data_IF_820081453532
#
_entry.id   IF_820081453532
#
_cell.length_a   1.000
_cell.length_b   1.000
_cell.length_c   1.000
_cell.angle_alpha   90.00
_cell.angle_beta   90.00
_cell.angle_gamma   90.00
#
_symmetry.space_group_name_H-M   'P 1'
#
loop_
_entity.id
_entity.type
_entity.pdbx_description
1 polymer ?
#
# COMPACT_ATOMS: atom_id res chain seq x y z
N UNK A 1 -18.36 13.59 -47.25
CA UNK A 1 -18.40 12.56 -46.15
C UNK A 1 -18.59 13.20 -44.86
N UNK A 2 -19.34 12.58 -44.51
CA UNK A 2 -20.27 12.75 -42.99
C UNK A 2 -19.17 12.01 -42.11
N UNK A 3 -18.81 11.74 -40.78
CA UNK A 3 -18.75 11.26 -39.89
C UNK A 3 -19.43 9.62 -40.01
N UNK A 4 -18.34 8.89 -39.79
CA UNK A 4 -19.35 7.50 -39.91
C UNK A 4 -19.72 6.97 -38.22
N UNK A 5 -21.26 6.14 -38.23
CA UNK A 5 -21.25 5.15 -36.70
C UNK A 5 -19.52 4.84 -36.21
N UNK A 6 -19.19 4.33 -37.12
CA UNK A 6 -17.35 3.96 -36.69
C UNK A 6 -16.83 5.20 -35.83
N UNK A 7 -16.98 6.00 -36.58
CA UNK A 7 -16.00 7.31 -36.47
C UNK A 7 -16.85 7.57 -34.89
N UNK A 8 -17.79 7.55 -34.61
CA UNK A 8 -18.04 8.38 -33.63
C UNK A 8 -17.88 7.28 -32.00
N UNK A 9 -18.11 5.74 -32.19
CA UNK A 9 -17.92 5.07 -31.45
C UNK A 9 -16.25 4.16 -31.49
N UNK A 10 -15.78 5.12 -32.23
CA UNK A 10 -14.30 4.91 -31.58
C UNK A 10 -13.71 6.20 -30.86
N UNK A 11 -14.17 7.55 -31.40
CA UNK A 11 -14.00 8.70 -30.89
C UNK A 11 -14.69 8.53 -28.90
N UNK A 12 -15.60 7.91 -28.69
CA UNK A 12 -15.97 7.59 -27.55
C UNK A 12 -14.89 6.48 -26.97
N UNK A 13 -14.50 5.91 -27.79
CA UNK A 13 -13.67 4.61 -26.96
C UNK A 13 -12.48 4.92 -26.75
N UNK A 14 -12.02 6.01 -27.50
CA UNK A 14 -10.65 6.63 -27.02
C UNK A 14 -11.22 7.95 -25.46
N UNK A 15 -11.84 8.59 -25.78
CA UNK A 15 -12.48 9.15 -24.88
C UNK A 15 -12.52 8.36 -23.63
N UNK A 16 -13.14 7.41 -23.42
CA UNK A 16 -13.35 6.52 -22.09
C UNK A 16 -11.77 5.62 -22.06
N UNK A 17 -10.85 5.59 -22.49
CA UNK A 17 -9.23 5.43 -22.35
C UNK A 17 -8.91 5.98 -21.87
N UNK A 18 -8.91 7.50 -21.81
CA UNK A 18 -8.54 8.66 -21.83
C UNK A 18 -8.62 8.70 -19.90
N UNK A 19 -9.70 8.30 -19.48
CA UNK A 19 -10.81 8.22 -18.23
C UNK A 19 -9.69 7.43 -17.08
N UNK A 20 -9.18 7.58 -16.21
CA UNK A 20 -8.31 6.69 -15.21
C UNK A 20 -10.06 5.99 -14.93
N UNK A 21 -9.56 4.40 -15.47
CA UNK A 21 -10.61 3.73 -14.74
C UNK A 21 -10.18 3.29 -13.31
N UNK A 22 -11.19 2.71 -12.50
CA UNK A 22 -11.06 2.95 -11.46
C UNK A 22 -10.24 2.00 -10.77
N UNK A 23 -9.56 0.59 -11.26
CA UNK A 23 -8.17 -0.14 -11.88
C UNK A 23 -7.11 0.42 -11.62
N UNK A 24 -6.48 1.46 -12.49
CA UNK A 24 -5.80 2.62 -12.39
C UNK A 24 -5.52 3.36 -11.65
N UNK A 25 -6.50 3.87 -10.77
CA UNK A 25 -6.50 4.86 -9.29
C UNK A 25 -6.03 3.65 -8.36
N UNK A 26 -6.85 2.48 -8.34
CA UNK A 26 -6.57 1.79 -7.28
C UNK A 26 -4.83 1.18 -7.29
N UNK A 27 -4.49 0.93 -8.55
CA UNK A 27 -3.20 0.64 -8.87
C UNK A 27 -1.87 1.25 -8.41
N UNK A 28 -2.53 2.88 -9.09
CA UNK A 28 -1.63 3.87 -8.16
C UNK A 28 -1.36 4.01 -6.88
N UNK A 29 -2.46 3.73 -6.35
CA UNK A 29 -2.58 4.01 -4.71
C UNK A 29 -2.12 3.03 -4.12
N UNK A 30 -2.08 1.72 -4.59
CA UNK A 30 -1.28 0.55 -4.25
C UNK A 30 0.63 0.60 -4.24
N UNK A 31 0.79 1.61 -5.42
CA UNK A 31 1.93 1.50 -5.97
C UNK A 31 2.50 2.54 -5.07
N UNK A 32 1.98 3.81 -5.02
CA UNK A 32 2.42 4.52 -4.18
C UNK A 32 2.52 4.62 -1.91
N UNK A 33 1.74 3.74 -1.87
CA UNK A 33 1.44 2.91 -0.64
C UNK A 33 2.27 2.48 0.01
N UNK A 34 2.86 1.12 -1.26
CA UNK A 34 3.78 0.29 -0.87
C UNK A 34 5.34 1.08 -0.51
N UNK A 35 5.48 2.63 -2.08
CA UNK A 35 6.62 2.91 -1.51
C UNK A 35 7.24 3.85 -0.30
N UNK A 36 5.69 4.32 0.27
CA UNK A 36 5.64 4.64 1.63
C UNK A 36 5.91 4.08 2.36
N UNK A 37 5.76 2.70 2.59
CA UNK A 37 6.12 1.66 3.62
C UNK A 37 7.38 1.30 3.64
N UNK A 38 8.11 1.35 2.28
CA UNK A 38 9.32 1.17 1.90
C UNK A 38 10.29 2.29 2.59
N UNK A 39 9.14 3.56 2.53
CA UNK A 39 10.37 4.83 2.88
C UNK A 39 10.37 4.82 4.02
N UNK A 40 9.48 3.92 4.97
CA UNK A 40 9.07 4.43 6.75
C UNK A 40 10.15 2.90 6.87
N UNK A 41 10.44 1.91 6.50
CA UNK A 41 11.68 0.86 6.73
C UNK A 41 12.95 1.55 7.14
N UNK A 42 13.44 2.55 5.98
CA UNK A 42 14.38 3.46 5.52
C UNK A 42 14.74 4.51 6.97
N UNK A 43 13.80 5.71 6.95
CA UNK A 43 13.93 6.37 7.78
C UNK A 43 13.82 5.54 9.45
N UNK A 44 13.16 4.45 9.30
CA UNK A 44 13.60 3.76 10.93
C UNK A 44 14.82 3.47 10.88
N UNK A 45 15.47 2.69 10.07
CA UNK A 45 16.46 2.27 9.98
C UNK A 45 17.69 3.19 10.24
N UNK A 46 17.55 4.49 9.10
CA UNK A 46 18.13 5.32 9.73
C UNK A 46 18.39 5.94 10.69
N UNK A 47 17.08 6.08 11.93
CA UNK A 47 16.92 6.61 13.33
C UNK A 47 17.64 5.28 14.40
N UNK A 48 17.16 4.00 13.93
CA UNK A 48 17.66 2.79 15.01
C UNK A 48 19.10 2.44 15.02
N UNK A 49 19.73 2.51 13.72
CA UNK A 49 21.44 1.75 13.18
C UNK A 49 22.48 3.11 13.57
N UNK A 50 23.36 2.61 14.21
CA UNK A 50 24.64 3.37 14.82
C UNK A 50 25.52 4.24 13.21
N UNK A 51 25.27 3.19 12.14
CA UNK A 51 25.58 3.34 10.71
C UNK A 51 24.64 2.83 9.67
N UNK A 52 23.38 3.72 9.49
CA UNK A 52 22.82 3.04 8.57
C UNK A 52 23.24 3.26 7.05
N UNK A 53 24.10 4.01 6.81
CA UNK A 53 25.03 3.95 5.19
C UNK A 53 25.10 2.71 4.93
N UNK A 54 25.57 1.67 5.67
CA UNK A 54 25.86 0.41 5.39
C UNK A 54 24.71 -0.32 4.80
N UNK A 55 23.58 0.19 4.45
CA UNK A 55 22.14 -0.45 4.56
C UNK A 55 22.32 -0.04 3.01
N UNK A 56 21.91 1.10 2.65
CA UNK A 56 21.56 1.62 1.31
C UNK A 56 22.90 0.78 0.38
N UNK A 57 24.30 0.42 0.66
CA UNK A 57 24.93 -0.27 -0.16
C UNK A 57 24.86 -1.51 -0.31
N UNK A 58 24.06 -2.32 0.65
CA UNK A 58 23.41 -3.48 0.75
C UNK A 58 22.81 -3.42 -0.31
N UNK A 59 22.15 -2.44 -1.01
CA UNK A 59 20.62 -2.89 -1.93
C UNK A 59 19.44 -3.74 -1.29
N UNK A 60 19.30 -3.15 0.21
CA UNK A 60 18.01 -4.40 0.36
C UNK A 60 17.15 -4.57 -0.36
N UNK A 61 16.68 -5.42 -0.67
CA UNK A 61 15.13 -5.50 -1.34
C UNK A 61 13.60 -5.16 -0.35
N UNK A 62 12.80 -4.72 -1.26
CA UNK A 62 11.75 -4.32 0.32
C UNK A 62 11.01 -5.58 0.93
N UNK A 63 11.62 -6.97 0.68
CA UNK A 63 11.37 -8.33 1.70
C UNK A 63 12.59 -8.30 2.59
N UNK A 64 13.40 -8.22 2.28
CA UNK A 64 14.63 -7.71 2.96
C UNK A 64 14.17 -7.15 3.78
N UNK A 65 14.10 -5.88 3.50
CA UNK A 65 13.74 -4.29 4.87
C UNK A 65 12.75 -4.90 5.50
N UNK A 66 11.39 -5.41 4.97
CA UNK A 66 10.21 -5.68 5.99
C UNK A 66 10.30 -6.99 7.03
N UNK A 67 11.38 -7.84 6.67
CA UNK A 67 12.09 -8.73 7.88
C UNK A 67 13.12 -8.63 8.59
N UNK A 68 13.81 -7.68 8.01
CA UNK A 68 14.64 -6.75 9.45
C UNK A 68 14.07 -5.79 10.43
N UNK A 69 12.89 -4.85 9.62
CA UNK A 69 12.15 -4.08 10.02
C UNK A 69 11.61 -4.90 11.18
N UNK A 70 10.70 -6.13 10.86
CA UNK A 70 10.41 -7.11 11.92
C UNK A 70 10.97 -7.47 13.02
N UNK A 71 11.92 -7.62 12.83
CA UNK A 71 13.32 -8.23 13.67
C UNK A 71 13.81 -6.98 14.64
N UNK A 72 13.25 -6.20 14.27
CA UNK A 72 13.30 -5.21 15.23
C UNK A 72 12.62 -4.57 16.31
N UNK A 73 11.29 -5.60 15.48
CA UNK A 73 10.12 -5.35 16.80
C UNK A 73 9.62 -6.69 17.06
N UNK A 74 10.33 -7.14 18.07
CA UNK A 74 9.87 -9.07 17.52
C UNK A 74 8.33 -9.13 18.66
N UNK A 75 8.09 -7.92 19.75
CA UNK A 75 6.82 -8.22 20.45
C UNK A 75 5.57 -8.42 19.29
N UNK A 76 4.86 -9.36 19.32
CA UNK A 76 3.71 -9.65 18.68
C UNK A 76 2.53 -8.39 18.76
N UNK A 77 2.60 -7.58 19.58
CA UNK A 77 1.99 -6.13 19.38
C UNK A 77 1.46 -5.63 18.33
N UNK A 78 2.30 -5.47 16.90
CA UNK A 78 2.13 -5.49 15.78
C UNK A 78 1.87 -6.25 14.82
N UNK A 79 1.30 -7.78 15.26
CA UNK A 79 1.23 -9.12 14.24
C UNK A 79 0.00 -8.52 13.08
N UNK A 80 -0.44 -7.92 13.64
CA UNK A 80 -1.74 -7.52 12.42
C UNK A 80 -0.87 -6.36 11.10
N UNK A 81 -0.01 -5.60 11.57
CA UNK A 81 0.80 -4.67 10.89
C UNK A 81 1.45 -5.45 9.52
N UNK A 82 2.29 -6.37 10.42
CA UNK A 82 3.10 -7.54 9.60
C UNK A 82 2.31 -8.30 8.27
N UNK A 83 0.86 -8.70 8.68
CA UNK A 83 0.14 -9.20 7.84
C UNK A 83 -0.92 -8.32 6.86
N UNK A 84 -1.12 -6.99 6.96
CA UNK A 84 -1.51 -6.17 6.24
C UNK A 84 -0.10 -5.48 5.18
N UNK A 85 1.15 -4.93 5.52
CA UNK A 85 2.15 -5.10 4.99
C UNK A 85 2.43 -6.49 3.72
N UNK A 86 1.97 -7.57 4.62
CA UNK A 86 2.34 -8.52 3.00
C UNK A 86 1.33 -8.78 2.33
N UNK A 87 0.27 -8.18 2.69
CA UNK A 87 -0.86 -8.45 2.00
C UNK A 87 -0.83 -7.12 0.81
N UNK A 88 -0.27 -5.70 1.09
CA UNK A 88 0.05 -4.57 0.36
C UNK A 88 1.22 -5.39 -1.03
N UNK A 89 2.17 -5.65 -0.18
CA UNK A 89 3.36 -6.27 -0.70
C UNK A 89 2.96 -7.39 -2.20
N UNK A 90 1.52 -8.51 -1.74
CA UNK A 90 1.20 -9.04 -2.47
C UNK A 90 0.70 -8.36 -3.56
N UNK A 91 -0.43 -7.62 -3.59
CA UNK A 91 -1.26 -6.58 -3.91
C UNK A 91 -0.43 -5.94 -5.24
N UNK A 92 0.93 -5.32 -4.64
CA UNK A 92 1.68 -4.51 -5.22
C UNK A 92 2.25 -5.38 -6.55
N UNK A 93 2.63 -6.68 -6.20
CA UNK A 93 3.07 -7.72 -7.09
C UNK A 93 2.27 -7.84 -8.11
N UNK A 94 0.28 -8.26 -8.02
CA UNK A 94 -0.20 -8.32 -8.74
C UNK A 94 -0.37 -7.01 -9.66
N UNK A 95 -0.17 -5.98 -9.27
CA UNK A 95 -0.08 -4.14 -9.96
C UNK A 95 1.12 -4.96 -11.19
N UNK A 96 2.19 -5.08 -10.67
CA UNK A 96 3.58 -5.76 -11.68
C UNK A 96 3.34 -6.15 -12.55
N UNK A 97 2.00 -7.24 -12.56
CA UNK A 97 1.92 -8.24 -13.31
C UNK A 97 1.09 -7.85 -14.40
N UNK A 98 0.12 -6.82 -14.31
CA UNK A 98 -0.93 -6.86 -15.09
C UNK A 98 -1.90 -7.91 -15.14
N UNK A 99 -2.12 -8.40 -14.00
CA UNK A 99 -3.39 -9.44 -13.55
C UNK A 99 -4.25 -8.64 -13.82
N UNK A 100 -5.42 -9.89 -14.22
CA UNK A 100 -7.00 -9.09 -14.75
C UNK A 100 -7.73 -8.23 -13.47
N UNK A 101 -8.52 -7.12 -13.75
CA UNK A 101 -9.51 -6.92 -12.60
C UNK A 101 -9.78 -7.45 -11.75
N UNK A 102 -10.04 -8.84 -11.82
CA UNK A 102 -11.23 -9.38 -10.83
C UNK A 102 -10.71 -9.78 -9.56
N UNK A 103 -9.25 -10.64 -9.70
CA UNK A 103 -7.97 -10.98 -8.82
C UNK A 103 -7.61 -9.58 -8.04
N UNK A 104 -7.36 -8.82 -9.02
CA UNK A 104 -6.44 -7.18 -7.96
C UNK A 104 -8.20 -7.21 -7.38
N UNK A 105 -9.38 -6.79 -7.81
CA UNK A 105 -10.46 -6.53 -6.75
C UNK A 105 -10.53 -7.06 -5.55
N UNK A 106 -10.34 -8.65 -5.46
CA UNK A 106 -10.63 -9.46 -4.28
C UNK A 106 -9.24 -9.53 -3.44
N UNK A 107 -8.04 -9.22 -4.18
CA UNK A 107 -7.27 -9.13 -2.85
C UNK A 107 -6.92 -7.47 -2.57
N UNK A 108 -7.73 -6.48 -3.01
CA UNK A 108 -8.21 -4.95 -2.37
C UNK A 108 -8.52 -5.31 -1.34
N UNK A 109 -10.42 -6.34 -2.08
CA UNK A 109 -10.99 -6.08 -1.00
C UNK A 109 -10.42 -6.77 0.30
N UNK A 110 -9.56 -8.38 0.11
CA UNK A 110 -8.87 -8.95 1.39
C UNK A 110 -8.36 -7.90 2.41
N UNK A 111 -7.22 -7.20 1.32
CA UNK A 111 -6.45 -6.38 2.19
C UNK A 111 -7.24 -5.15 3.04
N UNK A 112 -7.91 -4.70 2.99
CA UNK A 112 -9.31 -3.45 3.27
C UNK A 112 -9.60 -4.02 4.61
N UNK A 113 -10.39 -5.31 4.25
CA UNK A 113 -10.83 -6.15 5.08
C UNK A 113 -10.05 -6.46 6.17
N UNK A 114 -9.33 -7.08 6.08
CA UNK A 114 -8.11 -7.45 7.05
C UNK A 114 -8.11 -6.48 7.78
N UNK A 115 -7.70 -4.97 6.97
CA UNK A 115 -7.20 -3.88 8.03
C UNK A 115 -8.42 -3.18 8.89
N UNK A 116 -9.71 -3.33 8.52
CA UNK A 116 -10.34 -3.21 9.18
C UNK A 116 -11.06 -3.90 10.36
N UNK A 117 -10.43 -5.35 9.73
CA UNK A 117 -10.67 -6.58 11.15
C UNK A 117 -9.95 -6.08 12.44
N UNK A 118 -8.64 -6.15 11.95
CA UNK A 118 -7.28 -5.91 12.58
C UNK A 118 -6.84 -5.37 13.19
N UNK A 119 -7.42 -3.94 12.84
CA UNK A 119 -6.28 -2.77 13.31
C UNK A 119 -7.09 -2.50 14.74
N UNK A 120 -6.10 -2.62 15.65
CA UNK A 120 -6.62 -2.19 17.15
C UNK A 120 -6.87 -0.53 17.32
N UNK A 121 -6.38 0.34 16.58
CA UNK A 121 -7.05 2.03 16.12
C UNK A 121 -8.56 2.32 15.44
N UNK A 122 -9.24 0.95 15.54
CA UNK A 122 -11.04 0.75 14.92
C UNK A 122 -11.42 2.12 16.04
N UNK A 123 -12.11 3.33 15.29
CA UNK A 123 -12.63 3.88 15.79
C UNK A 123 -12.13 5.31 16.35
N UNK A 124 -10.83 5.97 16.19
CA UNK A 124 -10.10 6.83 16.64
C UNK A 124 -10.17 7.88 15.52
N UNK A 125 -10.58 7.57 14.03
CA UNK A 125 -10.56 8.78 13.37
C UNK A 125 -12.24 8.93 12.68
N UNK A 126 -13.05 9.32 13.08
CA UNK A 126 -14.30 9.30 12.52
C UNK A 126 -14.40 10.65 12.19
N UNK A 127 -14.27 11.00 10.60
CA UNK A 127 -14.90 12.00 10.30
C UNK A 127 -15.80 11.97 8.65
N UNK A 128 -15.08 10.66 8.18
CA UNK A 128 -15.67 10.24 6.94
C UNK A 128 -16.56 9.25 6.90
N UNK A 129 -16.23 8.35 7.79
CA UNK A 129 -17.12 7.32 7.81
C UNK A 129 -16.84 6.27 6.56
N UNK A 130 -15.74 6.65 5.72
CA UNK A 130 -14.95 4.91 4.54
C UNK A 130 -14.14 4.21 5.33
N UNK A 131 -14.15 3.85 6.26
CA UNK A 131 -13.17 2.75 6.80
C UNK A 131 -12.77 1.32 5.35
N UNK A 132 -13.53 1.30 4.59
CA UNK A 132 -13.79 0.30 3.40
C UNK A 132 -12.58 0.62 2.36
N UNK A 133 -12.16 1.97 2.56
CA UNK A 133 -11.37 2.27 1.28
C UNK A 133 -10.38 2.14 1.66
N UNK A 134 -9.88 1.63 0.60
CA UNK A 134 -7.99 1.22 0.20
C UNK A 134 -7.19 2.47 0.58
N UNK A 135 -7.37 3.75 0.43
CA UNK A 135 -6.67 4.83 0.37
C UNK A 135 -6.79 5.13 2.17
N UNK A 136 -7.57 4.95 3.04
CA UNK A 136 -7.57 4.87 4.28
C UNK A 136 -7.02 3.56 5.27
N UNK A 137 -6.94 2.52 4.37
CA UNK A 137 -6.07 1.18 4.44
C UNK A 137 -4.87 1.56 4.84
N UNK A 138 -4.32 1.95 3.35
CA UNK A 138 -2.75 2.96 3.84
C UNK A 138 -2.17 3.67 4.63
N UNK A 139 -3.62 4.95 4.49
CA UNK A 139 -2.92 5.64 5.86
C UNK A 139 -2.95 5.06 7.28
N UNK A 140 -3.51 3.94 7.95
CA UNK A 140 -3.48 3.16 8.87
C UNK A 140 -2.15 2.33 8.69
N UNK A 141 -1.60 1.48 8.11
CA UNK A 141 -0.56 1.19 7.80
C UNK A 141 0.90 2.38 8.23
N UNK A 142 0.46 3.22 7.66
CA UNK A 142 1.71 4.52 7.60
C UNK A 142 1.47 4.99 8.85
N UNK A 143 0.43 5.32 9.64
CA UNK A 143 0.38 6.16 10.79
C UNK A 143 1.23 4.93 11.95
N UNK A 144 0.59 3.79 11.76
CA UNK A 144 1.39 2.64 12.64
C UNK A 144 2.81 2.88 12.88
N UNK A 145 3.27 2.51 11.47
CA UNK A 145 4.89 2.17 11.33
C UNK A 145 5.15 3.89 11.86
N UNK A 146 4.70 5.01 11.90
CA UNK A 146 5.36 6.10 12.20
C UNK A 146 4.99 5.74 14.12
N UNK A 147 4.48 5.22 14.42
CA UNK A 147 3.94 4.93 16.34
C UNK A 147 5.36 4.06 16.34
N UNK A 148 5.23 3.06 15.78
CA UNK A 148 6.90 2.34 15.63
C UNK A 148 8.63 3.17 16.25
N UNK A 149 8.13 3.80 15.22
CA UNK A 149 9.30 4.83 14.83
C UNK A 149 9.29 5.67 16.56
N UNK A 150 8.66 6.16 17.11
CA UNK A 150 8.95 7.23 17.79
C UNK A 150 8.62 5.97 19.32
N UNK A 151 8.39 4.92 19.28
CA UNK A 151 8.89 4.37 20.79
C UNK A 151 10.02 4.11 20.52
N UNK A 152 10.70 4.37 19.49
CA UNK A 152 12.73 4.12 19.87
C UNK A 152 13.08 5.38 19.79
N UNK A 153 12.47 6.25 20.15
CA UNK A 153 12.80 8.05 20.28
C UNK A 153 12.69 8.14 21.66
N UNK A 154 12.66 7.24 22.57
CA UNK A 154 12.50 8.24 23.97
C UNK A 154 13.33 7.19 24.65
#
# INVERSE_FOLDING_TARGET
MGLTEKDLRDAHSQVAAMVPQDYELDAMAVLKGHLVTEQNFEIFFEHVLPGPKALEKARLTFHQKFHLYKAFNPDNKHGWLWGAINKLNNLRNDVGHNLKSDDFKIKKDELVNFIYDQNPWKGLNSDDGNWGDLRNSLNIIHIHQIHIKKDYSA
#
